data_IF_214229629831
#
_entry.id   IF_214229629831
#
_cell.length_a   1.000
_cell.length_b   1.000
_cell.length_c   1.000
_cell.angle_alpha   90.00
_cell.angle_beta   90.00
_cell.angle_gamma   90.00
#
_symmetry.space_group_name_H-M   'P 1'
#
loop_
_entity.id
_entity.type
_entity.pdbx_description
1 polymer ?
#
# COMPACT_ATOMS: atom_id res chain seq x y z
N UNK A 1 24.83 9.82 15.83
CA UNK A 1 23.84 10.49 16.87
C UNK A 1 24.46 11.38 17.35
N UNK A 2 23.47 12.41 17.55
CA UNK A 2 24.12 13.78 18.53
C UNK A 2 24.32 15.25 17.39
N UNK A 3 24.45 14.58 15.95
CA UNK A 3 24.39 15.89 15.01
C UNK A 3 23.45 15.83 14.64
N UNK A 4 23.05 17.87 14.71
CA UNK A 4 21.45 18.66 14.05
C UNK A 4 22.06 18.51 12.63
N UNK A 5 20.86 18.30 11.99
CA UNK A 5 20.21 18.19 10.55
C UNK A 5 19.30 19.16 10.64
N UNK A 6 19.34 19.48 9.03
CA UNK A 6 18.50 20.63 8.64
C UNK A 6 17.92 19.97 7.41
N UNK A 7 16.98 19.99 7.26
CA UNK A 7 15.72 19.83 6.35
C UNK A 7 14.71 20.63 5.63
N UNK A 8 15.13 20.40 4.04
CA UNK A 8 13.72 21.05 3.32
C UNK A 8 13.34 20.42 2.19
N UNK A 9 11.94 21.06 1.15
CA UNK A 9 11.66 19.99 0.87
C UNK A 9 12.09 19.54 -0.12
N UNK A 10 11.89 18.44 -0.82
CA UNK A 10 13.18 18.02 -1.59
C UNK A 10 14.16 16.98 -1.21
N UNK A 11 14.55 17.50 0.06
CA UNK A 11 15.32 16.42 0.73
C UNK A 11 15.36 14.86 1.16
N UNK A 12 16.29 14.10 1.03
CA UNK A 12 16.07 12.48 1.72
C UNK A 12 16.67 12.65 3.46
N UNK A 13 16.00 11.86 4.37
CA UNK A 13 16.05 12.01 5.20
C UNK A 13 17.72 11.19 5.53
N UNK A 14 18.25 11.43 5.97
CA UNK A 14 19.29 10.48 5.77
C UNK A 14 19.92 9.43 7.17
N UNK A 15 18.87 9.81 8.10
CA UNK A 15 19.23 8.77 9.45
C UNK A 15 17.79 9.16 10.32
N UNK A 16 17.77 8.31 11.27
CA UNK A 16 16.51 8.51 12.32
C UNK A 16 17.06 9.85 13.10
N UNK A 17 16.13 10.91 13.66
CA UNK A 17 16.01 11.43 14.20
C UNK A 17 14.91 12.32 15.00
N UNK A 18 15.56 12.67 16.24
CA UNK A 18 14.09 13.69 16.81
C UNK A 18 13.93 14.83 16.47
N UNK A 19 12.75 15.45 16.02
CA UNK A 19 12.81 17.01 15.46
C UNK A 19 12.74 18.16 16.56
N UNK A 20 13.62 18.95 16.57
CA UNK A 20 13.94 19.53 17.66
C UNK A 20 13.00 21.53 17.29
N UNK A 21 12.80 21.43 15.41
CA UNK A 21 12.09 22.69 15.10
C UNK A 21 11.46 22.18 13.71
N UNK A 22 9.57 22.36 13.47
CA UNK A 22 9.26 21.99 12.09
C UNK A 22 8.73 23.69 11.99
N UNK A 23 8.32 24.05 10.57
CA UNK A 23 7.83 24.49 10.03
C UNK A 23 6.60 23.78 8.71
N UNK A 24 5.66 23.21 8.64
CA UNK A 24 4.89 22.62 8.39
C UNK A 24 5.45 21.32 7.83
N UNK A 25 6.38 20.89 8.15
CA UNK A 25 7.35 19.87 7.42
C UNK A 25 6.03 18.48 7.33
N UNK A 26 6.29 17.95 6.16
CA UNK A 26 6.06 16.74 5.62
C UNK A 26 6.95 15.91 5.06
N UNK A 27 6.96 14.75 5.62
CA UNK A 27 7.56 13.10 5.23
C UNK A 27 6.65 12.63 5.20
N UNK A 28 6.77 11.96 3.55
CA UNK A 28 6.24 10.45 2.68
C UNK A 28 7.68 9.36 3.30
N UNK A 29 6.69 8.73 4.06
CA UNK A 29 7.68 7.51 4.90
C UNK A 29 6.58 6.50 4.34
N UNK A 30 5.96 5.89 3.14
CA UNK A 30 5.78 5.01 2.64
C UNK A 30 6.56 3.87 2.48
N UNK A 31 8.33 3.73 2.27
CA UNK A 31 8.56 2.94 2.47
C UNK A 31 8.90 1.91 4.10
N UNK A 32 8.52 2.80 4.58
CA UNK A 32 8.02 2.19 6.39
C UNK A 32 7.07 1.74 6.69
N UNK A 33 5.98 2.63 6.28
CA UNK A 33 4.73 2.61 6.98
C UNK A 33 3.62 1.94 5.82
N UNK A 34 3.71 1.80 4.25
CA UNK A 34 3.00 1.25 3.62
C UNK A 34 1.87 2.14 2.83
N UNK A 35 1.40 3.60 4.19
CA UNK A 35 0.60 4.44 3.21
C UNK A 35 1.53 5.67 2.53
N UNK A 36 0.53 5.96 1.39
CA UNK A 36 1.02 6.55 0.32
C UNK A 36 1.08 8.40 0.39
N UNK A 37 0.16 8.99 1.29
CA UNK A 37 0.17 10.18 2.50
C UNK A 37 1.26 10.55 3.39
N UNK A 38 2.01 12.08 2.92
CA UNK A 38 3.28 12.07 3.41
C UNK A 38 2.17 12.55 4.57
N UNK A 39 2.98 12.05 5.93
CA UNK A 39 2.94 12.79 7.10
C UNK A 39 3.43 13.71 7.51
N UNK A 40 2.70 14.67 8.80
CA UNK A 40 2.72 15.72 8.94
C UNK A 40 3.42 16.06 10.12
N UNK A 41 4.41 16.62 10.23
CA UNK A 41 5.33 16.49 11.17
C UNK A 41 5.19 17.91 12.17
N UNK A 42 5.37 17.18 13.72
CA UNK A 42 5.30 18.59 14.30
C UNK A 42 6.54 18.05 15.93
N UNK A 43 6.94 18.66 16.45
CA UNK A 43 7.83 18.66 17.99
C UNK A 43 7.15 18.04 19.29
N UNK A 44 5.89 17.71 19.37
CA UNK A 44 5.42 18.01 20.35
C UNK A 44 5.82 16.28 21.31
N UNK A 45 5.62 16.19 22.42
CA UNK A 45 5.63 14.98 23.43
C UNK A 45 5.03 14.09 23.11
N UNK A 46 5.21 12.70 22.82
CA UNK A 46 3.68 11.86 22.55
C UNK A 46 3.91 11.06 24.04
N UNK A 47 2.68 10.90 24.58
CA UNK A 47 2.60 10.17 25.50
C UNK A 47 2.29 8.21 25.15
N UNK A 48 3.13 7.65 25.94
CA UNK A 48 3.21 6.22 25.87
C UNK A 48 3.57 5.68 24.48
N UNK A 49 3.94 4.04 24.20
CA UNK A 49 4.24 4.05 23.31
C UNK A 49 3.31 3.96 22.08
N UNK A 50 4.00 4.37 20.86
CA UNK A 50 3.60 5.21 19.80
C UNK A 50 3.77 4.29 18.89
N UNK A 51 3.23 4.13 17.37
CA UNK A 51 3.26 3.24 16.14
C UNK A 51 4.01 4.11 15.48
N UNK A 52 4.87 3.21 14.59
CA UNK A 52 6.09 3.81 13.83
C UNK A 52 5.44 4.95 12.94
N UNK A 53 4.44 4.54 12.40
CA UNK A 53 3.63 5.60 11.64
C UNK A 53 2.94 7.06 12.39
N UNK A 54 2.52 6.61 13.83
CA UNK A 54 1.88 7.89 14.45
C UNK A 54 3.22 8.44 15.06
N UNK A 55 4.70 8.26 14.79
CA UNK A 55 5.75 9.50 15.50
C UNK A 55 5.84 10.70 14.56
N UNK A 56 4.54 11.25 14.91
CA UNK A 56 5.21 12.72 14.02
C UNK A 56 6.40 13.05 14.50
N UNK A 57 6.71 13.39 16.02
CA UNK A 57 7.92 13.98 16.76
C UNK A 57 9.31 13.56 15.93
N UNK A 58 9.24 12.08 15.14
CA UNK A 58 10.49 12.04 14.30
C UNK A 58 10.90 11.86 13.16
N UNK A 59 11.55 11.70 12.51
CA UNK A 59 12.12 11.40 10.91
C UNK A 59 12.63 10.16 10.97
N UNK A 60 12.78 8.96 9.98
CA UNK A 60 12.95 7.88 9.99
C UNK A 60 13.87 8.14 8.88
N UNK A 61 15.16 7.42 8.67
CA UNK A 61 16.10 7.21 7.50
C UNK A 61 15.59 6.26 6.12
N UNK A 62 15.49 6.92 4.96
CA UNK A 62 14.67 6.94 3.76
C UNK A 62 13.55 7.41 3.14
N UNK A 63 13.24 8.14 4.30
CA UNK A 63 11.88 8.68 3.84
C UNK A 63 12.08 10.41 3.09
N UNK A 64 11.48 10.98 2.46
CA UNK A 64 11.56 12.06 1.41
C UNK A 64 10.38 13.40 2.25
N UNK A 65 11.27 14.49 2.06
CA UNK A 65 10.38 15.34 2.59
C UNK A 65 9.63 16.23 1.53
N UNK A 66 8.48 16.07 1.51
CA UNK A 66 7.91 16.40 0.41
C UNK A 66 7.29 18.51 0.38
N UNK A 67 7.26 18.60 1.69
CA UNK A 67 6.76 20.01 2.08
C UNK A 67 7.40 20.84 3.39
N UNK A 68 7.51 21.75 3.34
CA UNK A 68 8.25 22.65 4.51
C UNK A 68 9.70 22.30 4.71
N UNK A 69 10.41 22.71 6.01
CA UNK A 69 11.38 22.95 6.69
C UNK A 69 11.41 22.23 7.83
N UNK A 70 12.44 21.58 8.77
CA UNK A 70 12.99 21.08 9.79
C UNK A 70 14.14 20.75 10.66
N UNK A 71 14.65 20.81 11.63
CA UNK A 71 15.53 20.64 12.24
C UNK A 71 15.27 19.41 13.40
N UNK A 72 16.35 18.34 13.16
CA UNK A 72 15.97 17.10 14.09
C UNK A 72 17.99 16.79 14.38
N UNK A 73 17.26 15.90 15.29
CA UNK A 73 18.89 15.58 15.92
C UNK A 73 18.72 14.09 15.45
N UNK A 74 19.70 13.29 15.23
CA UNK A 74 20.28 12.14 15.04
C UNK A 74 20.31 11.23 15.91
N UNK A 75 19.72 10.52 16.17
CA UNK A 75 19.37 9.56 17.19
C UNK A 75 19.98 7.89 16.92
N UNK A 76 19.42 7.64 15.41
CA UNK A 76 20.50 6.17 15.20
C UNK A 76 20.44 6.92 13.77
N UNK A 77 21.48 5.54 13.41
CA UNK A 77 22.51 5.66 12.18
C UNK A 77 22.34 4.18 12.02
N UNK A 78 22.46 4.10 10.29
CA UNK A 78 22.90 2.71 9.50
C UNK A 78 21.93 1.73 9.77
N UNK A 79 22.44 1.04 10.39
CA UNK A 79 21.78 -0.40 11.07
C UNK A 79 20.80 -0.52 12.16
N UNK A 80 21.16 0.78 12.65
CA UNK A 80 20.33 0.67 14.06
C UNK A 80 19.05 1.57 14.10
N UNK A 81 19.00 1.98 12.46
CA UNK A 81 18.03 2.97 12.05
C UNK A 81 16.78 2.10 11.69
N UNK A 82 15.29 2.14 11.59
CA UNK A 82 14.29 1.19 11.56
C UNK A 82 14.53 0.62 10.60
N UNK A 83 14.74 1.21 9.14
CA UNK A 83 15.24 0.96 7.67
C UNK A 83 16.02 -0.03 8.50
N UNK A 84 17.39 0.13 8.63
CA UNK A 84 17.80 -0.66 9.09
C UNK A 84 18.02 -1.99 9.63
N UNK A 85 16.94 -2.23 10.76
CA UNK A 85 16.93 -2.99 12.00
C UNK A 85 15.81 -3.93 10.74
N UNK A 86 15.03 -3.54 9.62
CA UNK A 86 14.37 -4.04 8.88
C UNK A 86 15.26 -5.07 7.52
N UNK A 87 16.25 -4.27 7.16
CA UNK A 87 17.69 -4.39 6.48
C UNK A 87 18.24 -6.02 7.40
N UNK A 88 18.48 -5.45 8.53
CA UNK A 88 18.71 -6.74 9.50
C UNK A 88 18.05 -7.74 9.60
N UNK A 89 16.69 -7.66 9.97
CA UNK A 89 15.91 -9.01 9.90
C UNK A 89 15.51 -9.42 8.80
N UNK A 90 15.80 -8.93 7.26
CA UNK A 90 15.68 -9.89 6.28
C UNK A 90 16.84 -10.62 5.85
N UNK A 91 18.20 -10.10 6.10
CA UNK A 91 19.43 -10.50 6.21
C UNK A 91 19.61 -11.89 7.37
N UNK A 92 19.25 -11.58 8.35
CA UNK A 92 19.03 -12.85 9.50
C UNK A 92 18.16 -13.67 9.17
N UNK A 93 17.00 -13.41 7.94
CA UNK A 93 16.16 -15.16 7.78
C UNK A 93 17.30 -15.98 7.18
N UNK A 94 17.53 -16.88 7.82
CA UNK A 94 18.12 -18.28 7.33
C UNK A 94 17.42 -19.10 5.20
N UNK A 95 18.40 -19.15 4.63
CA UNK A 95 18.04 -19.71 3.32
C UNK A 95 17.55 -21.12 3.91
N UNK A 96 15.98 -21.38 3.82
CA UNK A 96 15.44 -22.45 4.00
C UNK A 96 15.93 -23.40 2.84
N UNK A 97 16.76 -24.40 2.93
CA UNK A 97 16.56 -25.42 2.11
C UNK A 97 15.18 -25.82 1.13
N UNK A 98 14.70 -25.53 -0.43
CA UNK A 98 13.61 -25.68 -0.93
C UNK A 98 12.93 -27.38 -1.01
N UNK A 99 11.68 -27.53 -0.67
CA UNK A 99 11.23 -28.96 -0.57
C UNK A 99 12.04 -29.73 -1.82
N UNK A 100 12.80 -29.67 -3.13
CA UNK A 100 13.46 -30.50 -3.65
C UNK A 100 14.56 -30.64 -3.02
N UNK A 101 15.42 -29.62 -2.70
CA UNK A 101 16.40 -29.83 -2.20
C UNK A 101 16.64 -30.93 -1.01
N UNK A 102 15.38 -30.49 -0.30
CA UNK A 102 15.26 -31.93 1.17
C UNK A 102 15.37 -33.47 0.87
N UNK A 103 14.19 -33.32 -0.44
CA UNK A 103 14.19 -34.27 -0.79
C UNK A 103 15.12 -34.89 -1.52
N UNK A 104 16.28 -34.77 -2.77
CA UNK A 104 17.56 -34.61 -3.00
C UNK A 104 18.47 -35.10 -2.11
N UNK A 105 18.86 -34.68 -1.03
CA UNK A 105 19.29 -34.67 -0.03
C UNK A 105 19.08 -35.95 0.72
N UNK A 106 17.90 -36.39 0.63
CA UNK A 106 17.34 -37.29 1.43
C UNK A 106 17.47 -38.90 0.47
N UNK A 107 17.32 -38.46 -0.83
CA UNK A 107 17.67 -39.26 -1.87
C UNK A 107 18.95 -40.16 -1.24
N UNK A 108 19.81 -38.54 -1.83
CA UNK A 108 21.18 -39.02 -1.80
C UNK A 108 22.10 -39.83 -0.44
N UNK A 109 20.98 -39.20 0.20
CA UNK A 109 21.86 -39.85 1.89
C UNK A 109 21.26 -41.87 1.76
N UNK A 110 19.95 -41.91 1.40
CA UNK A 110 19.45 -43.47 1.45
C UNK A 110 20.22 -44.14 0.00
N UNK A 111 20.56 -43.47 -1.19
CA UNK A 111 21.22 -44.29 -1.99
C UNK A 111 22.84 -44.75 -1.49
N UNK A 112 23.45 -43.66 -1.03
CA UNK A 112 24.50 -43.40 -0.32
C UNK A 112 24.61 -44.90 0.80
N UNK A 113 24.08 -45.00 1.65
CA UNK A 113 23.63 -46.15 2.45
C UNK A 113 23.41 -47.67 1.81
N UNK A 114 22.61 -47.28 0.90
CA UNK A 114 22.56 -48.50 -0.04
C UNK A 114 23.99 -49.03 -1.01
N UNK A 115 24.42 -48.21 -1.34
CA UNK A 115 25.63 -47.91 -2.02
C UNK A 115 27.18 -48.78 -1.18
N UNK A 116 27.20 -48.23 0.28
CA UNK A 116 28.06 -49.03 1.39
C UNK A 116 27.47 -50.29 2.03
N UNK A 117 26.39 -50.39 2.21
CA UNK A 117 26.08 -52.27 1.68
C UNK A 117 26.16 -53.03 0.89
N UNK A 118 25.42 -52.41 -0.22
CA UNK A 118 26.33 -53.60 -1.50
C UNK A 118 27.90 -53.68 -1.61
N UNK A 119 28.53 -52.19 -1.17
CA UNK A 119 29.68 -52.64 -1.49
C UNK A 119 30.37 -53.30 -0.11
N UNK A 120 30.24 -53.24 0.74
CA UNK A 120 30.91 -54.74 2.07
C UNK A 120 30.16 -55.43 1.86
N UNK A 121 28.54 -55.72 1.46
CA UNK A 121 28.54 -57.21 0.79
C UNK A 121 29.42 -57.62 -0.02
N UNK A 122 29.45 -57.37 -1.16
CA UNK A 122 30.62 -57.45 -2.52
C UNK A 122 32.58 -57.71 -1.82
N UNK A 123 32.29 -56.69 -1.31
CA UNK A 123 33.97 -57.05 -0.16
C UNK A 123 34.15 -58.12 0.61
N UNK A 124 33.10 -58.40 0.95
CA UNK A 124 33.18 -59.65 2.22
C UNK A 124 33.26 -60.66 1.63
N UNK A 125 32.16 -60.86 -0.10
CA UNK A 125 31.99 -62.09 -0.62
C UNK A 125 33.41 -62.32 -1.38
N UNK A 126 34.31 -61.30 -2.04
CA UNK A 126 35.33 -61.38 -2.69
C UNK A 126 36.99 -61.73 -1.82
N UNK A 127 36.56 -61.11 -0.47
CA UNK A 127 37.74 -62.22 0.36
C UNK A 127 37.01 -62.92 1.28
N UNK A 128 35.95 -63.49 1.58
CA UNK A 128 36.38 -64.96 2.48
C UNK A 128 35.45 -65.63 1.26
N UNK A 129 35.14 -65.61 0.57
CA UNK A 129 34.26 -66.65 -0.55
C UNK A 129 35.23 -67.04 -1.81
N UNK A 130 36.06 -66.05 -2.48
CA UNK A 130 36.56 -66.08 -3.51
C UNK A 130 38.17 -66.10 -3.36
N UNK A 131 38.50 -65.63 -2.22
CA UNK A 131 39.92 -65.58 -1.31
C UNK A 131 40.70 -65.02 -2.28
N UNK A 132 40.26 -63.72 -2.57
CA UNK A 132 40.77 -62.33 -3.52
C UNK A 132 41.62 -61.62 -2.35
N UNK A 133 42.60 -60.95 -2.85
CA UNK A 133 43.58 -60.28 -1.69
C UNK A 133 43.12 -59.18 -1.64
N UNK A 134 42.67 -58.82 0.10
CA UNK A 134 42.06 -57.92 0.72
C UNK A 134 42.34 -56.67 -0.27
N UNK A 135 43.47 -56.37 -0.46
CA UNK A 135 43.87 -54.92 -1.29
C UNK A 135 43.14 -54.54 -2.18
N UNK A 136 42.72 -55.89 -3.33
CA UNK A 136 42.20 -55.79 -4.34
C UNK A 136 40.69 -55.61 -4.06
N UNK A 137 40.50 -55.90 -3.59
CA UNK A 137 38.41 -56.59 -2.83
C UNK A 137 38.17 -54.94 -2.42
N UNK A 138 39.43 -54.52 -1.79
CA UNK A 138 38.75 -52.92 -1.17
C UNK A 138 39.09 -51.93 -2.41
N UNK A 139 40.18 -51.86 -3.38
CA UNK A 139 39.94 -51.21 -4.89
C UNK A 139 38.88 -51.71 -5.23
N UNK A 140 38.19 -52.71 -5.61
CA UNK A 140 37.06 -52.87 -6.62
C UNK A 140 35.76 -52.23 -5.54
N UNK A 141 35.75 -52.39 -4.40
CA UNK A 141 34.22 -51.86 -3.25
C UNK A 141 34.76 -50.33 -3.32
N UNK A 142 35.92 -49.54 -3.54
CA UNK A 142 36.01 -48.06 -3.63
C UNK A 142 35.92 -47.64 -4.89
N UNK A 143 36.15 -48.45 -6.08
CA UNK A 143 35.72 -48.37 -6.93
C UNK A 143 34.56 -48.26 -7.74
N UNK A 144 33.92 -49.19 -7.36
CA UNK A 144 32.26 -49.24 -7.35
C UNK A 144 31.42 -48.21 -6.58
N UNK A 145 31.97 -47.86 -5.59
CA UNK A 145 31.26 -46.56 -4.65
C UNK A 145 31.43 -45.62 -5.60
N UNK A 146 32.63 -45.20 -5.81
CA UNK A 146 32.72 -43.70 -7.10
C UNK A 146 31.89 -43.59 -8.05
N UNK A 147 32.02 -45.01 -8.78
CA UNK A 147 30.95 -45.12 -9.87
C UNK A 147 29.48 -45.57 -9.35
N UNK A 148 29.09 -45.59 -8.18
CA UNK A 148 27.44 -45.28 -8.31
C UNK A 148 27.12 -43.80 -7.76
N UNK A 149 27.78 -42.80 -7.76
CA UNK A 149 27.44 -41.96 -7.36
C UNK A 149 27.00 -41.13 -8.11
N UNK A 150 25.69 -40.39 -8.49
CA UNK A 150 25.19 -39.93 -9.66
C UNK A 150 25.16 -38.15 -9.66
N UNK A 151 26.89 -37.83 -10.18
CA UNK A 151 27.33 -36.63 -10.14
C UNK A 151 26.34 -36.01 -11.28
N UNK A 152 25.48 -36.65 -12.02
CA UNK A 152 24.87 -35.79 -12.91
C UNK A 152 23.72 -34.95 -12.17
N UNK A 153 23.09 -35.72 -11.07
CA UNK A 153 21.60 -35.07 -10.47
C UNK A 153 21.87 -33.63 -10.23
N UNK A 154 23.12 -33.09 -9.42
CA UNK A 154 22.71 -31.54 -9.99
C UNK A 154 23.11 -31.11 -10.49
N UNK A 155 23.33 -31.44 -11.89
CA UNK A 155 23.82 -30.80 -13.27
C UNK A 155 22.27 -30.73 -13.73
N UNK A 156 21.70 -31.73 -13.75
CA UNK A 156 20.22 -31.88 -14.49
C UNK A 156 19.41 -31.43 -13.50
N UNK A 157 19.41 -31.28 -12.43
CA UNK A 157 18.57 -30.40 -11.67
C UNK A 157 18.97 -28.41 -12.51
N UNK A 158 20.04 -28.12 -12.29
CA UNK A 158 19.97 -26.85 -12.50
C UNK A 158 19.80 -26.54 -13.67
N UNK A 159 19.89 -27.59 -15.08
CA UNK A 159 19.33 -27.36 -16.55
C UNK A 159 17.60 -27.41 -16.26
N UNK A 160 17.04 -28.24 -15.49
CA UNK A 160 15.35 -28.25 -15.74
C UNK A 160 15.21 -26.89 -14.87
N UNK A 161 15.74 -26.03 -13.93
CA UNK A 161 15.75 -24.85 -13.04
C UNK A 161 15.81 -23.57 -14.47
N UNK A 162 17.02 -23.64 -15.05
CA UNK A 162 16.99 -22.67 -16.25
C UNK A 162 16.31 -22.73 -16.87
N UNK A 163 15.18 -23.26 -17.33
CA UNK A 163 14.66 -23.88 -18.49
C UNK A 163 13.02 -23.35 -18.00
N UNK A 164 13.08 -23.51 -16.51
CA UNK A 164 11.88 -22.79 -15.86
C UNK A 164 11.98 -21.55 -15.68
N UNK A 165 13.14 -20.84 -15.06
CA UNK A 165 13.39 -19.79 -15.27
C UNK A 165 13.39 -18.82 -16.96
N UNK A 166 13.76 -19.47 -17.74
CA UNK A 166 13.75 -18.95 -19.12
C UNK A 166 12.50 -18.44 -19.60
N UNK A 167 11.19 -20.29 -19.05
CA UNK A 167 9.53 -19.45 -19.36
C UNK A 167 9.15 -18.67 -18.25
N UNK A 168 9.56 -18.53 -17.21
CA UNK A 168 9.29 -16.80 -16.70
C UNK A 168 9.29 -15.70 -16.98
N UNK A 169 10.69 -15.40 -17.14
CA UNK A 169 11.51 -14.20 -18.20
C UNK A 169 10.35 -14.43 -19.24
N UNK A 170 9.88 -15.14 -20.35
CA UNK A 170 8.92 -14.47 -20.94
C UNK A 170 8.26 -13.96 -20.84
N UNK A 171 7.28 -14.10 -19.55
CA UNK A 171 6.36 -13.41 -18.90
C UNK A 171 6.96 -12.36 -18.11
N UNK A 172 7.59 -11.59 -18.44
CA UNK A 172 7.80 -10.85 -17.68
C UNK A 172 8.68 -10.86 -15.79
N UNK A 173 8.84 -12.10 -15.78
CA UNK A 173 8.58 -12.25 -14.47
C UNK A 173 10.66 -12.63 -13.86
N UNK A 174 11.25 -11.70 -13.29
CA UNK A 174 12.66 -11.38 -13.32
C UNK A 174 12.95 -12.81 -11.90
N UNK A 175 13.83 -13.50 -12.22
CA UNK A 175 14.15 -14.83 -11.38
C UNK A 175 15.62 -13.97 -10.96
N UNK A 176 15.88 -14.28 -9.39
CA UNK A 176 16.87 -13.15 -8.97
C UNK A 176 17.99 -14.74 -8.39
N UNK A 177 17.14 -15.70 -8.37
CA UNK A 177 17.73 -17.15 -7.92
C UNK A 177 16.86 -18.27 -8.42
N UNK A 178 17.93 -19.47 -9.15
CA UNK A 178 17.49 -20.44 -9.35
C UNK A 178 16.20 -21.61 -9.04
N UNK A 179 16.44 -21.75 -7.48
CA UNK A 179 15.74 -22.08 -6.72
C UNK A 179 14.23 -21.30 -6.48
N UNK A 180 13.80 -20.21 -6.34
CA UNK A 180 12.96 -19.79 -6.46
C UNK A 180 12.02 -20.23 -7.65
N UNK A 181 12.60 -20.52 -8.59
CA UNK A 181 11.45 -20.94 -9.75
C UNK A 181 10.56 -22.32 -9.00
N UNK A 182 11.24 -23.31 -8.24
CA UNK A 182 10.53 -24.43 -7.37
C UNK A 182 9.89 -23.46 -5.98
N UNK A 183 10.63 -22.71 -5.55
CA UNK A 183 9.18 -22.41 -4.77
C UNK A 183 8.37 -22.10 -4.80
N UNK A 184 8.13 -20.75 -6.01
CA UNK A 184 7.02 -20.43 -6.61
C UNK A 184 5.74 -21.64 -7.34
N UNK A 185 6.13 -22.68 -7.81
CA UNK A 185 5.80 -23.93 -8.28
C UNK A 185 5.13 -24.95 -6.87
N UNK A 186 5.52 -24.50 -5.63
CA UNK A 186 5.15 -25.05 -4.27
C UNK A 186 4.63 -24.03 -3.23
N UNK A 187 4.39 -22.90 -3.11
CA UNK A 187 3.54 -22.13 -2.75
C UNK A 187 1.92 -22.14 -2.71
N UNK A 188 2.00 -22.68 -1.22
CA UNK A 188 0.08 -22.54 -1.01
C UNK A 188 -0.13 -21.49 -0.27
N UNK A 189 0.67 -20.23 0.35
CA UNK A 189 -0.06 -18.68 0.14
C UNK A 189 0.78 -17.93 -0.73
N UNK A 190 -0.09 -16.65 -0.93
CA UNK A 190 0.64 -15.39 -1.19
C UNK A 190 0.21 -14.42 -0.60
N UNK A 191 1.05 -13.67 0.63
CA UNK A 191 0.73 -11.94 1.23
C UNK A 191 0.90 -11.50 0.32
N UNK A 192 0.02 -10.18 -0.22
CA UNK A 192 0.19 -9.54 -0.88
C UNK A 192 -0.01 -8.15 -0.28
N UNK A 193 0.74 -6.87 -0.64
CA UNK A 193 0.54 -5.31 -0.35
C UNK A 193 -0.62 -5.24 -0.91
N UNK A 194 -1.58 -4.22 0.18
CA UNK A 194 -3.06 -3.33 -1.11
C UNK A 194 -2.20 -2.44 -1.83
N UNK A 195 -1.66 -1.62 -1.56
CA UNK A 195 -1.27 -0.36 -1.88
C UNK A 195 -0.08 -0.51 -2.58
N UNK A 196 -0.60 0.04 -4.00
CA UNK A 196 0.59 0.08 -5.39
C UNK A 196 0.86 -1.31 -6.21
N UNK A 197 -0.07 -2.79 -5.34
CA UNK A 197 0.01 -4.11 -5.90
C UNK A 197 -1.19 -4.68 -6.38
N UNK A 198 -1.93 -4.50 -5.21
CA UNK A 198 -3.31 -5.06 -5.98
C UNK A 198 -4.39 -3.98 -5.93
N UNK A 199 -3.77 -2.40 -5.86
CA UNK A 199 -4.81 -1.35 -6.16
C UNK A 199 -3.75 -0.59 -7.34
N UNK A 200 -4.23 0.62 -7.61
CA UNK A 200 -3.37 1.26 -8.53
C UNK A 200 -2.71 2.29 -8.11
N UNK A 201 -2.85 2.71 -6.90
CA UNK A 201 -2.45 3.48 -5.65
C UNK A 201 -2.95 5.12 -6.11
N UNK A 202 -4.31 5.04 -6.91
CA UNK A 202 -4.73 6.24 -7.28
C UNK A 202 -6.15 6.17 -6.75
N UNK A 203 -6.67 7.20 -5.81
CA UNK A 203 -8.05 7.95 -5.40
C UNK A 203 -8.84 7.94 -6.71
N UNK A 204 -10.13 7.23 -6.60
CA UNK A 204 -10.74 7.92 -7.95
C UNK A 204 -12.13 7.58 -7.39
N UNK A 205 -12.95 8.62 -7.20
CA UNK A 205 -14.61 9.00 -7.43
C UNK A 205 -15.05 7.95 -7.50
N UNK A 206 -15.95 7.07 -6.85
CA UNK A 206 -16.94 5.95 -7.02
C UNK A 206 -18.51 6.11 -7.08
N UNK A 207 -18.32 7.32 -6.11
CA UNK A 207 -20.25 7.53 -5.55
C UNK A 207 -20.01 8.93 -5.24
N UNK A 208 -21.36 9.69 -5.13
CA UNK A 208 -21.68 10.82 -4.94
C UNK A 208 -23.27 11.13 -4.56
N UNK A 209 -23.82 12.04 -3.50
CA UNK A 209 -24.59 12.21 -2.83
C UNK A 209 -25.29 13.84 -2.92
N UNK A 210 -25.98 13.81 -4.20
CA UNK A 210 -26.32 15.04 -4.04
C UNK A 210 -28.09 15.04 -4.77
N UNK A 211 -29.02 16.39 -4.55
CA UNK A 211 -30.10 16.56 -4.62
C UNK A 211 -31.20 15.64 -3.77
N UNK A 212 -30.29 15.24 -3.05
CA UNK A 212 -31.19 14.22 -1.84
C UNK A 212 -30.84 12.38 -2.95
N UNK A 213 -29.88 12.50 -3.47
CA UNK A 213 -30.01 11.14 -4.10
C UNK A 213 -28.60 10.71 -3.93
N UNK A 214 -28.30 8.99 -4.27
CA UNK A 214 -26.98 8.47 -4.55
C UNK A 214 -27.20 8.48 -6.12
N UNK A 215 -25.62 8.42 -6.55
CA UNK A 215 -25.34 8.60 -7.77
C UNK A 215 -24.08 7.96 -8.22
N UNK A 216 -23.87 6.79 -9.08
CA UNK A 216 -22.88 6.43 -9.33
C UNK A 216 -21.76 6.70 -10.09
N UNK A 217 -20.66 7.43 -9.75
CA UNK A 217 -19.50 8.10 -10.94
C UNK A 217 -19.78 8.37 -11.87
N UNK A 218 -19.88 6.98 -12.59
CA UNK A 218 -19.97 6.74 -13.99
C UNK A 218 -21.24 7.03 -14.89
N UNK A 219 -22.52 7.09 -13.96
CA UNK A 219 -23.92 7.46 -14.14
C UNK A 219 -24.30 8.73 -14.26
N UNK A 220 -23.20 10.04 -13.90
CA UNK A 220 -23.53 11.35 -13.04
C UNK A 220 -23.33 12.04 -14.32
N UNK A 221 -23.96 13.37 -14.37
CA UNK A 221 -24.52 13.97 -15.67
C UNK A 221 -23.86 15.99 -14.41
N UNK A 222 -23.43 16.38 -14.61
CA UNK A 222 -22.62 17.66 -14.52
C UNK A 222 -23.33 18.55 -15.46
N UNK A 223 -24.19 18.40 -16.25
CA UNK A 223 -25.20 19.76 -16.94
C UNK A 223 -26.23 19.44 -16.00
N UNK A 224 -26.91 18.35 -15.39
CA UNK A 224 -27.84 18.63 -14.24
C UNK A 224 -27.23 20.00 -13.62
N UNK A 225 -28.47 20.77 -13.05
CA UNK A 225 -28.24 22.18 -12.34
C UNK A 225 -28.28 21.64 -11.05
N UNK A 226 -28.18 20.28 -10.25
CA UNK A 226 -28.44 19.57 -9.25
C UNK A 226 -26.69 19.42 -8.76
N UNK A 227 -25.98 18.57 -9.84
CA UNK A 227 -24.82 18.69 -10.05
C UNK A 227 -23.79 19.18 -10.23
N UNK A 228 -23.55 19.97 -11.33
CA UNK A 228 -22.64 20.89 -11.52
C UNK A 228 -22.19 21.82 -10.33
N UNK A 229 -22.90 22.00 -9.35
CA UNK A 229 -22.33 23.12 -8.45
C UNK A 229 -21.38 22.00 -7.64
N UNK A 230 -21.53 21.01 -7.00
CA UNK A 230 -20.98 20.02 -6.51
C UNK A 230 -19.57 19.90 -7.36
N UNK A 231 -19.70 19.42 -8.33
CA UNK A 231 -18.51 19.38 -9.30
C UNK A 231 -17.83 20.53 -9.27
N UNK A 232 -18.34 21.51 -9.59
CA UNK A 232 -17.46 22.82 -9.69
C UNK A 232 -16.60 23.29 -8.37
N UNK A 233 -17.86 23.07 -7.51
CA UNK A 233 -17.24 23.61 -5.80
C UNK A 233 -15.59 22.41 -5.81
N UNK A 234 -15.94 21.49 -6.09
CA UNK A 234 -14.88 20.16 -5.95
C UNK A 234 -13.64 20.67 -6.76
N UNK A 235 -13.56 21.28 -7.92
CA UNK A 235 -12.35 21.53 -8.81
C UNK A 235 -11.72 23.17 -8.28
N UNK A 236 -13.19 23.44 -7.90
CA UNK A 236 -12.40 25.49 -7.19
C UNK A 236 -11.60 25.14 -5.81
N UNK A 237 -12.07 24.27 -5.38
CA UNK A 237 -11.86 24.06 -3.93
C UNK A 237 -10.09 22.93 -3.95
N UNK A 238 -9.61 22.85 -4.86
CA UNK A 238 -8.43 21.53 -4.64
C UNK A 238 -7.53 22.47 -5.44
N UNK A 239 -6.46 22.45 -5.12
CA UNK A 239 -4.78 22.32 -5.81
C UNK A 239 -4.82 21.37 -6.15
N UNK A 240 -4.49 20.48 -6.26
CA UNK A 240 -4.12 19.30 -7.40
C UNK A 240 -4.32 20.26 -8.98
N UNK A 241 -3.35 19.65 -9.81
CA UNK A 241 -3.13 19.70 -11.07
C UNK A 241 -2.96 18.41 -11.63
N UNK A 242 -3.90 18.37 -13.19
CA UNK A 242 -3.31 16.71 -13.91
C UNK A 242 -2.78 17.60 -15.00
N UNK A 243 -1.63 17.51 -15.93
CA UNK A 243 -1.09 17.69 -17.32
C UNK A 243 -0.57 15.94 -17.92
N UNK A 244 -1.47 16.01 -19.02
CA UNK A 244 -1.51 14.63 -19.44
C UNK A 244 -1.49 13.41 -18.17
N UNK A 245 -0.17 12.71 -18.48
CA UNK A 245 -0.10 11.54 -17.20
C UNK A 245 0.44 11.85 -15.89
N UNK A 246 0.84 12.86 -15.83
CA UNK A 246 1.27 13.92 -14.56
C UNK A 246 0.19 14.58 -13.60
N UNK A 247 0.21 13.63 -12.78
CA UNK A 247 -0.98 14.12 -11.13
C UNK A 247 -0.05 15.02 -10.61
N UNK A 248 -0.12 15.76 -9.69
CA UNK A 248 0.50 17.11 -8.92
C UNK A 248 -0.65 17.19 -8.07
N UNK A 249 -0.33 16.94 -6.29
CA UNK A 249 -1.17 17.43 -5.33
C UNK A 249 -1.53 16.27 -4.60
N UNK A 250 -2.33 16.21 -3.69
CA UNK A 250 -3.02 15.12 -2.49
C UNK A 250 -3.60 14.66 -3.85
N UNK A 251 -4.00 12.97 -3.34
CA UNK A 251 -4.53 11.92 -4.15
C UNK A 251 -5.95 12.28 -4.06
N UNK A 252 -6.49 12.25 -3.21
CA UNK A 252 -8.15 13.00 -2.78
C UNK A 252 -8.58 13.92 -3.72
N UNK A 253 -7.47 14.90 -4.27
CA UNK A 253 -7.74 16.67 -4.78
C UNK A 253 -7.62 15.87 -6.11
N UNK A 254 -6.37 14.90 -6.39
CA UNK A 254 -6.21 14.68 -8.00
C UNK A 254 -7.49 13.83 -8.58
N UNK A 255 -7.97 13.22 -7.26
CA UNK A 255 -9.14 12.69 -7.77
C UNK A 255 -10.72 13.30 -8.66
N UNK A 256 -10.70 14.26 -7.52
CA UNK A 256 -11.39 15.60 -7.91
C UNK A 256 -11.88 16.00 -9.43
N UNK A 257 -10.21 16.44 -9.40
CA UNK A 257 -10.04 16.84 -11.23
C UNK A 257 -10.40 16.60 -11.97
N UNK A 258 -9.73 14.68 -11.99
CA UNK A 258 -10.12 13.63 -12.81
C UNK A 258 -11.33 13.03 -13.19
N UNK A 259 -12.13 13.30 -11.88
CA UNK A 259 -13.85 13.48 -12.42
C UNK A 259 -14.46 14.36 -13.18
N UNK A 260 -13.56 15.87 -12.77
CA UNK A 260 -14.35 16.79 -14.31
C UNK A 260 -13.57 16.41 -15.31
N UNK A 261 -12.38 15.93 -15.68
CA UNK A 261 -11.87 15.60 -16.81
C UNK A 261 -12.82 15.10 -17.59
N UNK A 262 -12.95 14.05 -16.60
CA UNK A 262 -13.52 12.56 -17.34
C UNK A 262 -14.95 13.08 -17.65
N UNK A 263 -15.26 13.84 -17.30
CA UNK A 263 -17.34 14.49 -17.74
C UNK A 263 -16.91 15.87 -18.62
N UNK A 264 -15.90 16.28 -19.13
CA UNK A 264 -15.12 17.30 -19.94
C UNK A 264 -15.41 18.49 -19.69
N UNK A 265 -14.64 18.31 -18.15
CA UNK A 265 -14.56 19.95 -17.15
C UNK A 265 -13.29 19.73 -17.22
N UNK A 266 -12.21 20.91 -17.79
CA UNK A 266 -11.20 21.29 -18.04
C UNK A 266 -10.83 21.95 -16.82
N UNK A 267 -9.84 21.87 -15.89
CA UNK A 267 -10.06 22.72 -14.58
C UNK A 267 -9.38 23.96 -14.87
N UNK A 268 -8.59 23.75 -15.83
CA UNK A 268 -7.88 25.31 -16.03
C UNK A 268 -8.72 26.41 -16.77
N UNK A 269 -10.00 25.72 -17.11
CA UNK A 269 -10.80 26.53 -18.21
C UNK A 269 -11.81 27.24 -16.94
N UNK A 270 -12.28 25.91 -15.88
CA UNK A 270 -12.64 26.52 -14.76
C UNK A 270 -12.17 27.30 -13.84
N UNK A 271 -10.67 26.95 -13.82
CA UNK A 271 -10.34 27.95 -12.48
C UNK A 271 -10.11 29.47 -12.90
N UNK A 272 -10.01 29.60 -14.92
CA UNK A 272 -9.54 31.12 -14.45
C UNK A 272 -10.28 31.52 -15.42
N UNK A 273 -12.32 30.94 -15.62
CA UNK A 273 -12.94 31.53 -15.84
C UNK A 273 -13.36 31.83 -14.27
N UNK A 274 -13.87 31.55 -12.81
CA UNK A 274 -13.29 31.92 -11.65
C UNK A 274 -12.26 31.74 -10.89
N UNK A 275 -11.78 32.58 -11.09
CA UNK A 275 -10.07 32.56 -10.19
C UNK A 275 -10.34 32.58 -8.59
N UNK A 276 -9.25 32.35 -8.09
CA UNK A 276 -9.44 32.35 -7.10
C UNK A 276 -8.63 34.04 -6.34
N UNK A 277 -9.93 34.32 -5.07
CA UNK A 277 -9.54 35.81 -4.85
C UNK A 277 -8.46 35.34 -3.41
N UNK A 278 -8.87 34.62 -2.49
CA UNK A 278 -8.49 33.95 -1.27
C UNK A 278 -9.10 32.71 -0.73
N UNK A 279 -8.09 32.47 -0.46
CA UNK A 279 -8.28 31.17 0.74
C UNK A 279 -8.05 31.11 1.93
N UNK A 280 -8.51 30.13 2.63
CA UNK A 280 -8.36 28.94 3.92
C UNK A 280 -7.73 27.98 3.89
N UNK A 281 -6.31 27.82 3.84
CA UNK A 281 -5.76 26.17 3.08
C UNK A 281 -6.71 25.59 4.10
N UNK A 282 -6.25 24.45 3.69
CA UNK A 282 -6.19 22.71 4.74
C UNK A 282 -5.79 23.00 5.66
N UNK A 283 -6.20 22.50 7.01
CA UNK A 283 -5.67 22.31 7.90
C UNK A 283 -6.19 20.88 8.82
N UNK A 284 -5.36 19.96 9.25
CA UNK A 284 -5.89 18.67 9.67
C UNK A 284 -6.56 18.69 11.14
N UNK A 285 -6.23 19.75 11.56
CA UNK A 285 -7.35 19.53 12.97
C UNK A 285 -8.59 20.27 12.79
N UNK A 286 -8.93 20.91 12.00
CA UNK A 286 -9.84 21.49 11.63
C UNK A 286 -10.77 21.21 10.23
N UNK A 287 -10.22 19.98 9.84
CA UNK A 287 -10.19 18.93 8.37
C UNK A 287 -11.19 19.73 7.34
N UNK A 288 -10.81 21.01 7.24
CA UNK A 288 -11.75 21.89 6.41
C UNK A 288 -10.61 22.47 5.11
N UNK A 289 -10.94 23.36 4.04
CA UNK A 289 -10.17 23.89 3.54
C UNK A 289 -11.38 24.70 2.74
N UNK A 290 -10.84 26.37 2.53
CA UNK A 290 -12.44 27.45 1.93
C UNK A 290 -11.60 28.27 1.46
N UNK A 291 -11.99 28.26 -0.29
CA UNK A 291 -11.73 29.29 -1.27
C UNK A 291 -13.02 30.01 -1.18
N UNK A 292 -12.35 31.66 -2.03
CA UNK A 292 -13.77 32.73 -2.76
C UNK A 292 -13.19 32.99 -3.84
N UNK A 293 -14.37 32.85 -4.56
CA UNK A 293 -14.43 33.31 -6.38
C UNK A 293 -15.29 34.03 -6.38
N UNK A 294 -15.31 34.76 -7.85
CA UNK A 294 -16.09 35.60 -8.15
C UNK A 294 -17.30 34.72 -9.73
N UNK A 295 -18.03 34.04 -8.99
CA UNK A 295 -18.95 33.55 -9.71
C UNK A 295 -20.20 34.86 -10.63
N UNK A 296 -20.82 34.57 -11.02
CA UNK A 296 -21.64 35.49 -11.95
C UNK A 296 -22.81 36.00 -10.99
N UNK A 297 -23.16 35.41 -9.77
CA UNK A 297 -24.02 35.91 -9.14
C UNK A 297 -23.29 36.96 -7.40
N UNK A 298 -22.19 37.12 -7.69
CA UNK A 298 -21.54 37.85 -6.82
C UNK A 298 -20.15 36.45 -6.39
N UNK A 299 -19.50 37.12 -5.01
CA UNK A 299 -18.75 35.97 -4.51
C UNK A 299 -19.12 35.01 -3.72
N UNK A 300 -18.65 34.20 -3.68
CA UNK A 300 -18.93 32.72 -3.30
C UNK A 300 -18.10 32.24 -2.50
N UNK A 301 -18.01 31.71 -1.26
CA UNK A 301 -17.11 31.01 -0.32
C UNK A 301 -17.29 29.34 -0.99
N UNK A 302 -16.51 28.80 -1.30
CA UNK A 302 -16.57 27.46 -1.49
C UNK A 302 -15.68 26.22 -0.39
N UNK A 303 -16.57 25.36 0.49
CA UNK A 303 -15.50 24.48 1.16
C UNK A 303 -15.95 23.51 1.13
N UNK A 304 -14.68 22.41 1.41
CA UNK A 304 -14.30 20.95 1.40
C UNK A 304 -14.16 20.73 2.64
N UNK A 305 -14.54 19.66 3.16
CA UNK A 305 -13.91 19.08 4.43
C UNK A 305 -14.53 17.52 4.55
N UNK A 306 -14.24 17.06 6.08
CA UNK A 306 -14.62 16.06 6.69
C UNK A 306 -16.54 15.96 6.70
N UNK A 307 -17.26 14.94 6.79
CA UNK A 307 -18.49 15.33 6.89
C UNK A 307 -19.26 15.49 7.97
N UNK A 308 -18.75 15.14 8.98
CA UNK A 308 -18.79 15.90 10.50
C UNK A 308 -18.57 16.96 10.83
N UNK A 309 -17.62 17.50 10.54
CA UNK A 309 -17.24 18.76 10.87
C UNK A 309 -17.63 19.75 9.78
N UNK A 310 -18.10 19.49 8.63
CA UNK A 310 -18.56 20.61 7.54
C UNK A 310 -20.44 20.77 7.90
N UNK A 311 -21.03 19.53 8.27
CA UNK A 311 -22.54 19.73 8.81
C UNK A 311 -22.70 20.60 9.76
N UNK A 312 -21.47 20.33 10.51
CA UNK A 312 -21.98 21.34 11.83
C UNK A 312 -21.84 22.82 11.70
N UNK A 313 -21.44 23.50 10.26
CA UNK A 313 -21.17 24.77 10.02
C UNK A 313 -22.40 24.72 8.70
N UNK A 314 -23.02 23.62 8.59
CA UNK A 314 -24.10 23.89 7.31
C UNK A 314 -25.85 24.25 8.11
N UNK A 315 -26.73 24.95 7.24
CA UNK A 315 -27.94 25.15 7.28
C UNK A 315 -28.42 24.03 6.85
N UNK A 316 -29.03 23.06 7.64
CA UNK A 316 -29.33 21.93 7.36
C UNK A 316 -30.88 21.90 8.36
N UNK A 317 -31.88 20.81 7.77
CA UNK A 317 -32.78 20.89 8.69
C UNK A 317 -32.38 18.75 9.52
N UNK A 318 -32.93 19.13 10.54
CA UNK A 318 -32.15 17.89 11.34
C UNK A 318 -32.96 16.47 10.46
N UNK A 319 -33.57 16.24 9.39
CA UNK A 319 -34.21 15.14 8.45
C UNK A 319 -33.33 15.23 7.66
N UNK A 320 -32.94 16.39 6.75
CA UNK A 320 -31.34 16.02 5.75
C UNK A 320 -30.00 15.69 6.50
N UNK A 321 -30.11 16.09 7.61
CA UNK A 321 -28.94 16.00 8.79
C UNK A 321 -28.81 14.50 8.43
N UNK A 322 -29.69 14.05 9.14
CA UNK A 322 -29.64 12.07 9.51
C UNK A 322 -29.31 11.65 8.14
N UNK A 323 -30.30 12.16 7.24
CA UNK A 323 -30.16 11.15 5.63
C UNK A 323 -28.96 11.61 5.51
N UNK A 324 -27.78 12.65 5.36
CA UNK A 324 -27.17 12.90 5.29
C UNK A 324 -25.81 11.77 6.02
N UNK A 325 -25.55 11.84 7.26
CA UNK A 325 -25.33 11.30 8.35
C UNK A 325 -25.21 9.59 7.77
N UNK A 326 -26.80 9.37 7.65
CA UNK A 326 -26.75 7.60 7.07
C UNK A 326 -25.78 7.67 5.98
N UNK A 327 -26.04 8.11 4.46
CA UNK A 327 -25.40 7.91 3.17
C UNK A 327 -23.54 8.60 3.34
N UNK A 328 -23.06 9.43 4.48
CA UNK A 328 -21.77 9.22 4.60
C UNK A 328 -21.54 7.82 5.56
N UNK A 329 -22.52 7.82 6.24
CA UNK A 329 -21.72 5.71 6.89
C UNK A 329 -22.12 4.58 6.11
N UNK A 330 -22.93 4.94 5.49
CA UNK A 330 -23.52 3.63 3.96
C UNK A 330 -21.17 3.50 3.19
N UNK A 331 -21.02 5.04 2.65
CA UNK A 331 -20.22 5.02 1.98
C UNK A 331 -18.60 4.45 2.93
N UNK A 332 -19.22 5.15 4.22
CA UNK A 332 -17.69 4.47 5.05
C UNK A 332 -17.77 3.11 5.24
N UNK A 333 -19.11 2.33 5.81
CA UNK A 333 -19.09 0.86 5.39
C UNK A 333 -19.10 0.47 3.92
N UNK A 334 -18.57 0.71 2.95
CA UNK A 334 -18.34 0.38 1.91
C UNK A 334 -16.97 0.47 1.34
N UNK A 335 -16.13 1.26 2.65
CA UNK A 335 -14.75 1.66 2.73
C UNK A 335 -14.10 2.70 1.78
N UNK A 336 -15.45 3.45 1.21
CA UNK A 336 -14.87 4.80 0.73
C UNK A 336 -14.42 6.35 1.51
N UNK A 337 -13.80 6.80 1.00
CA UNK A 337 -12.98 8.11 1.72
C UNK A 337 -13.86 9.08 1.07
N UNK A 338 -14.96 9.90 2.32
CA UNK A 338 -16.24 10.46 2.28
C UNK A 338 -15.41 12.04 2.05
N UNK A 339 -16.27 13.12 1.17
CA UNK A 339 -15.50 14.40 1.43
C UNK A 339 -17.15 15.30 1.16
N UNK A 340 -17.28 15.59 2.36
CA UNK A 340 -18.21 17.28 2.20
C UNK A 340 -18.14 18.45 1.61
N UNK A 341 -18.98 18.66 0.87
CA UNK A 341 -18.76 19.76 -0.02
C UNK A 341 -19.79 21.15 0.40
N UNK A 342 -20.21 22.24 0.27
CA UNK A 342 -21.10 23.20 1.08
C UNK A 342 -20.06 24.83 0.33
N UNK A 343 -21.38 25.67 0.09
CA UNK A 343 -21.06 27.39 0.02
C UNK A 343 -21.92 27.84 0.78
N UNK A 344 -21.05 29.31 0.77
CA UNK A 344 -22.00 30.40 0.96
C UNK A 344 -21.26 31.65 -0.20
N UNK A 345 -22.35 32.52 -0.03
CA UNK A 345 -22.36 33.80 -0.55
C UNK A 345 -21.82 34.16 0.31
N UNK A 346 -20.31 35.96 0.26
CA UNK A 346 -20.00 36.65 0.89
C UNK A 346 -20.09 38.13 0.38
N UNK A 347 -19.86 38.92 1.25
CA UNK A 347 -20.15 40.42 0.95
C UNK A 347 -18.38 41.02 0.53
N UNK A 348 -17.41 40.00 0.68
CA UNK A 348 -16.09 40.67 0.27
C UNK A 348 -15.24 39.48 0.18
N UNK A 349 -13.87 39.79 -0.54
CA UNK A 349 -12.90 38.39 -0.52
C UNK A 349 -11.70 38.36 0.56
N UNK A 350 -11.75 38.97 1.50
CA UNK A 350 -11.67 39.02 2.68
C UNK A 350 -12.40 38.13 3.22
N UNK A 351 -12.08 36.53 4.24
CA UNK A 351 -12.49 35.59 5.00
C UNK A 351 -11.79 35.53 6.04
N UNK A 352 -12.52 35.17 7.30
CA UNK A 352 -12.07 34.20 8.26
C UNK A 352 -12.59 33.47 8.95
N UNK A 353 -12.25 32.20 9.56
CA UNK A 353 -12.76 31.31 10.12
C UNK A 353 -13.77 31.23 10.89
N UNK A 354 -14.46 32.51 11.33
CA UNK A 354 -16.10 32.78 11.23
C UNK A 354 -16.82 32.91 10.13
N UNK A 355 -16.51 33.34 8.83
CA UNK A 355 -17.17 33.19 7.69
C UNK A 355 -17.81 31.72 7.26
N UNK A 356 -16.92 30.50 7.83
CA UNK A 356 -16.86 28.96 7.30
C UNK A 356 -17.98 28.54 8.40
N UNK A 357 -19.45 29.47 8.41
CA UNK A 357 -20.23 29.19 9.20
C UNK A 357 -21.88 28.99 8.41
N UNK A 358 -23.08 28.95 8.59
CA UNK A 358 -24.11 29.11 7.96
C UNK A 358 -24.48 28.79 6.64
N UNK A 359 -23.31 27.65 6.24
CA UNK A 359 -22.81 27.20 4.41
C UNK A 359 -24.23 26.61 4.30
N UNK A 360 -24.23 26.18 2.64
CA UNK A 360 -25.44 26.00 1.96
C UNK A 360 -24.49 24.36 1.66
N UNK A 361 -25.06 23.28 2.12
CA UNK A 361 -24.71 21.98 2.30
C UNK A 361 -25.10 21.43 -0.07
N UNK A 362 -23.96 20.95 -0.09
CA UNK A 362 -23.81 20.85 -1.89
C UNK A 362 -24.50 19.38 -2.03
N UNK A 363 -23.27 18.66 -1.10
CA UNK A 363 -23.17 16.93 -1.03
C UNK A 363 -22.06 15.98 -1.12
N UNK A 364 -21.97 15.13 -0.92
CA UNK A 364 -21.21 14.14 -0.98
C UNK A 364 -20.18 13.77 -2.03
N UNK A 365 -19.20 13.25 -2.10
CA UNK A 365 -18.16 13.01 -2.99
C UNK A 365 -17.58 11.49 -2.20
N UNK A 366 -17.41 10.56 -2.69
CA UNK A 366 -17.07 9.25 -2.51
C UNK A 366 -15.79 8.66 -3.19
N UNK A 367 -15.07 8.22 -2.49
CA UNK A 367 -13.86 8.19 -3.57
C UNK A 367 -12.95 6.74 -2.92
N UNK A 368 -12.21 6.03 -3.40
CA UNK A 368 -11.11 4.82 -3.36
C UNK A 368 -9.73 4.70 -4.04
N UNK A 369 -8.94 4.26 -3.45
CA UNK A 369 -7.91 3.80 -4.36
C UNK A 369 -7.95 2.16 -5.18
N UNK A 370 -7.85 2.60 -5.91
CA UNK A 370 -9.14 1.73 -7.17
C UNK A 370 -8.29 0.12 -7.22
N UNK A 371 -9.32 -0.83 -7.19
CA UNK A 371 -8.29 -2.06 -7.62
C UNK A 371 -7.97 -2.25 -8.73
N UNK A 372 -6.61 -2.57 -9.08
CA UNK A 372 -6.10 -3.12 -10.55
C UNK A 372 -7.07 -4.29 -11.37
N UNK A 373 -7.45 -3.90 -12.34
CA UNK A 373 -8.73 -4.88 -13.48
C UNK A 373 -7.53 -6.64 -13.17
N UNK A 374 -6.47 -6.56 -13.31
CA UNK A 374 -5.96 -7.73 -13.38
C UNK A 374 -5.89 -8.53 -11.71
N UNK A 375 -5.83 -7.58 -10.74
CA UNK A 375 -5.57 -8.22 -9.57
C UNK A 375 -7.09 -9.04 -9.56
N UNK A 376 -8.43 -9.07 -10.11
CA UNK A 376 -9.06 -9.45 -9.43
C UNK A 376 -9.28 -11.08 -10.27
N UNK A 377 -8.79 -11.05 -11.76
CA UNK A 377 -8.29 -11.91 -12.48
C UNK A 377 -7.28 -13.09 -11.89
N UNK A 378 -5.98 -12.45 -11.02
CA UNK A 378 -4.87 -12.97 -10.48
C UNK A 378 -5.67 -13.93 -9.32
N UNK A 379 -6.26 -13.09 -8.60
CA UNK A 379 -6.58 -13.53 -7.47
C UNK A 379 -7.53 -15.14 -7.39
N UNK A 380 -8.29 -14.69 -8.83
CA UNK A 380 -9.29 -15.82 -8.90
C UNK A 380 -8.34 -17.14 -9.53
N UNK A 381 -7.54 -17.07 -10.09
CA UNK A 381 -6.74 -17.85 -10.88
C UNK A 381 -5.53 -18.72 -9.67
N UNK A 382 -5.13 -17.84 -8.33
CA UNK A 382 -4.35 -18.15 -7.40
C UNK A 382 -5.41 -19.26 -6.41
N UNK A 383 -6.68 -18.87 -6.38
CA UNK A 383 -7.56 -19.52 -5.95
C UNK A 383 -8.01 -21.13 -6.36
N UNK A 384 -7.89 -21.16 -7.92
CA UNK A 384 -8.32 -22.30 -8.79
C UNK A 384 -6.95 -23.20 -8.80
N UNK A 385 -6.04 -22.23 -8.31
CA UNK A 385 -4.63 -23.53 -7.91
C UNK A 385 -4.56 -24.00 -6.88
N UNK A 386 -4.74 -23.54 -5.94
CA UNK A 386 -5.17 -24.00 -4.26
C UNK A 386 -4.45 -23.20 -3.94
N UNK A 387 -3.84 -21.85 -4.13
CA UNK A 387 -3.34 -20.93 -3.70
C UNK A 387 -4.22 -19.87 -3.03
N UNK A 388 -3.51 -19.34 -1.13
CA UNK A 388 -4.50 -18.91 -0.70
C UNK A 388 -4.02 -17.66 -0.72
N UNK A 389 -4.62 -16.40 -1.11
CA UNK A 389 -3.95 -14.74 -0.92
C UNK A 389 -5.04 -14.48 0.24
N UNK A 390 -3.82 -13.61 0.71
CA UNK A 390 -3.70 -12.89 1.65
C UNK A 390 -3.51 -11.47 1.21
N UNK A 391 -4.36 -10.58 1.70
CA UNK A 391 -4.18 -8.88 1.59
C UNK A 391 -3.53 -8.79 3.00
N UNK A 392 -2.51 -8.22 2.71
CA UNK A 392 -1.50 -6.96 4.16
C UNK A 392 -1.56 -5.96 3.49
N UNK A 393 -2.43 -5.11 4.66
CA UNK A 393 -1.91 -3.70 4.73
C UNK A 393 -2.22 -2.38 5.67
N UNK A 394 -2.13 -1.52 5.62
CA UNK A 394 -2.14 -0.49 7.11
C UNK A 394 -3.60 0.21 6.90
N UNK A 395 -4.42 0.18 6.10
CA UNK A 395 -5.53 0.87 5.97
C UNK A 395 -6.28 0.27 7.14
N UNK A 396 -7.52 0.83 7.64
CA UNK A 396 -8.62 0.67 8.30
C UNK A 396 -9.20 -0.79 8.04
N UNK A 397 -9.56 -1.73 8.83
CA UNK A 397 -9.70 -2.68 8.73
C UNK A 397 -11.47 -3.07 7.76
N UNK A 398 -12.50 -1.59 7.80
CA UNK A 398 -13.33 -1.86 6.69
C UNK A 398 -13.04 -1.18 5.10
N UNK A 399 -12.08 -0.72 5.45
CA UNK A 399 -11.35 -0.31 3.57
C UNK A 399 -10.72 -1.30 3.35
N UNK A 400 -10.22 -2.03 4.02
CA UNK A 400 -9.24 -3.33 3.52
C UNK A 400 -10.48 -4.63 3.27
N UNK A 401 -11.41 -4.57 4.18
CA UNK A 401 -12.56 -5.59 4.14
C UNK A 401 -12.77 -5.59 2.92
N UNK A 402 -13.32 -3.78 2.52
CA UNK A 402 -14.36 -3.62 1.18
C UNK A 402 -13.53 -4.09 0.06
N UNK A 403 -12.22 -3.77 0.00
CA UNK A 403 -11.27 -4.29 -1.30
C UNK A 403 -11.18 -5.12 -1.41
N UNK A 404 -10.81 -5.95 -0.17
CA UNK A 404 -10.56 -7.80 -0.66
C UNK A 404 -12.02 -8.16 -0.77
N UNK A 405 -13.05 -7.75 -0.52
CA UNK A 405 -14.32 -8.60 -1.19
C UNK A 405 -14.86 -8.40 -2.65
N UNK A 406 -14.15 -6.79 -3.37
CA UNK A 406 -14.31 -6.68 -4.68
C UNK A 406 -13.29 -7.73 -5.49
N UNK A 407 -12.02 -7.96 -4.96
CA UNK A 407 -11.06 -8.25 -5.52
C UNK A 407 -10.91 -10.11 -5.44
N UNK A 408 -12.59 -10.81 -4.35
CA UNK A 408 -12.09 -12.11 -4.41
C UNK A 408 -11.51 -12.87 -3.10
N UNK A 409 -10.48 -11.71 -2.72
CA UNK A 409 -9.66 -12.76 -0.99
C UNK A 409 -10.71 -12.91 0.14
N UNK A 410 -11.34 -11.68 0.60
CA UNK A 410 -12.22 -12.05 1.62
C UNK A 410 -13.89 -12.54 0.52
N UNK A 411 -13.96 -13.73 1.38
CA UNK A 411 -15.41 -14.70 0.54
C UNK A 411 -16.06 -15.00 2.01
N UNK A 412 -17.28 -15.48 1.85
CA UNK A 412 -18.05 -16.50 2.78
C UNK A 412 -16.65 -17.35 3.40
N UNK A 413 -16.58 -17.60 5.32
CA UNK A 413 -16.11 -18.40 5.97
C UNK A 413 -14.56 -17.72 6.24
N UNK A 414 -14.01 -16.43 5.41
CA UNK A 414 -12.79 -15.95 5.53
C UNK A 414 -13.14 -14.53 6.50
N UNK A 415 -12.08 -14.34 7.13
CA UNK A 415 -12.50 -12.58 7.46
C UNK A 415 -11.09 -11.74 7.84
N UNK A 416 -11.32 -10.29 7.72
CA UNK A 416 -10.43 -9.51 8.16
C UNK A 416 -9.95 -9.28 9.46
N UNK A 417 -8.37 -9.46 9.82
CA UNK A 417 -7.86 -9.62 11.32
C UNK A 417 -6.91 -8.24 11.14
N UNK A 418 -6.94 -7.27 12.42
CA UNK A 418 -6.24 -6.50 12.66
C UNK A 418 -4.96 -6.71 13.38
N UNK A 419 -3.62 -6.28 12.96
CA UNK A 419 -2.53 -6.80 13.35
C UNK A 419 -2.65 -7.30 14.68
N UNK A 420 -2.83 -6.34 15.56
CA UNK A 420 -2.69 -6.52 17.12
C UNK A 420 -3.21 -7.06 17.65
N UNK A 421 -4.18 -8.27 17.04
CA UNK A 421 -4.91 -9.48 17.38
C UNK A 421 -3.60 -10.64 17.08
N UNK A 422 -3.07 -10.30 16.21
CA UNK A 422 -2.36 -11.27 15.71
C UNK A 422 -1.33 -11.65 16.31
N UNK A 423 -0.64 -10.41 16.64
CA UNK A 423 0.55 -10.06 17.66
C UNK A 423 -0.16 -11.03 19.28
N UNK A 424 -1.41 -11.01 19.39
CA UNK A 424 -1.59 -12.24 20.30
C UNK A 424 -2.23 -13.57 20.08
N UNK A 425 -2.13 -14.27 19.15
CA UNK A 425 -2.29 -15.38 18.55
C UNK A 425 -1.39 -16.47 19.16
N UNK A 426 -1.42 -17.81 18.88
CA UNK A 426 -0.23 -19.01 18.92
C UNK A 426 -0.19 -19.20 17.90
N UNK A 427 1.09 -19.86 17.48
CA UNK A 427 1.60 -20.19 16.13
C UNK A 427 0.43 -21.51 15.47
N UNK A 428 -0.28 -22.03 16.00
CA UNK A 428 -1.70 -22.82 15.76
C UNK A 428 -3.16 -21.86 15.44
N UNK A 429 -3.01 -20.98 16.15
CA UNK A 429 -4.31 -20.15 15.66
C UNK A 429 -4.25 -19.85 14.59
#
# INVERSE_FOLDING_TARGET
PGDVVILEAGDSVCADGRLLECASLKCAESALTGESLPVEKDTELLSGETALGDRKNMVFSGSFVTYGRGRFLVTATGMDTEMGKIAQLLKNTEERKTPLQVSLDQFGRKLSIIILVICAVLFGVSVLWRHENVMNAFLFAVALAVAAIPEALSSIVTIVLSFGTRKMAKENAIIRHLQAVEVLGSVSVICSDKTGTLTQNRMTVRKLYTGGEVIDAKDADFRDPLQEPLLRTALLCSDAVISGDTEIGDPTETALVRLGETNGFDEDLVRNRWPRLTEIPFDSDRKMMSTVHKLAGGLMLVTKGATDVLLDRCVVTPEERARIEQVNEQFSNEGLRVLAFACRSVDGPAITLADENSLTFLGLIAMMDTPREESKAAVAECIRAGIRPIMITGDHKITAAAIAREIGILRDGTEAVEGAVIDGMSDEE
#
